data_IF_994187231259
#
_entry.id   IF_994187231259
#
_cell.length_a   1.000
_cell.length_b   1.000
_cell.length_c   1.000
_cell.angle_alpha   90.00
_cell.angle_beta   90.00
_cell.angle_gamma   90.00
#
_symmetry.space_group_name_H-M   'P 1'
#
loop_
_entity.id
_entity.type
_entity.pdbx_description
1 polymer ?
#
# COMPACT_ATOMS: atom_id res chain seq x y z
N UNK A 1 5.27 -7.88 -19.45
CA UNK A 1 4.06 -8.61 -18.58
C UNK A 1 4.27 -8.23 -17.53
N UNK A 2 3.14 -8.07 -16.28
CA UNK A 2 2.94 -7.65 -15.41
C UNK A 2 2.80 -8.49 -14.52
N UNK A 3 3.62 -9.10 -13.13
CA UNK A 3 3.17 -9.99 -12.06
C UNK A 3 2.45 -9.66 -10.91
N UNK A 4 2.11 -10.75 -10.35
CA UNK A 4 1.12 -10.12 -9.48
C UNK A 4 1.50 -10.94 -8.20
N UNK A 5 1.51 -10.47 -6.60
CA UNK A 5 1.71 -11.79 -5.80
C UNK A 5 1.10 -11.00 -4.10
N UNK A 6 0.18 -11.23 -4.09
CA UNK A 6 -0.35 -11.16 -2.66
C UNK A 6 0.21 -11.04 -1.09
N UNK A 7 0.47 -9.98 -0.69
CA UNK A 7 1.12 -9.91 0.89
C UNK A 7 0.28 -11.02 1.65
N UNK A 8 0.89 -11.72 2.56
CA UNK A 8 0.40 -13.10 3.43
C UNK A 8 -0.13 -12.16 4.35
N UNK A 9 0.04 -10.70 4.84
CA UNK A 9 -0.09 -9.79 6.23
C UNK A 9 -1.03 -8.72 5.97
N UNK A 10 -2.11 -8.94 7.03
CA UNK A 10 -2.82 -7.72 6.48
C UNK A 10 -4.61 -8.09 5.93
N UNK A 11 -5.30 -8.13 6.94
CA UNK A 11 -6.04 -8.83 6.33
C UNK A 11 -7.38 -7.84 6.23
N UNK A 12 -7.27 -6.84 6.35
CA UNK A 12 -8.79 -5.67 6.22
C UNK A 12 -8.64 -5.24 4.95
N UNK A 13 -7.45 -5.10 4.19
CA UNK A 13 -7.61 -4.11 2.80
C UNK A 13 -6.19 -5.10 2.36
N UNK A 14 -7.28 -5.95 1.12
CA UNK A 14 -6.15 -7.24 0.40
C UNK A 14 -4.90 -5.80 -0.79
N UNK A 15 -3.86 -6.18 -0.33
CA UNK A 15 -2.32 -5.62 -0.76
C UNK A 15 -1.62 -6.47 -1.52
N UNK A 16 -1.04 -6.37 -2.55
CA UNK A 16 -0.55 -6.80 -3.57
C UNK A 16 0.37 -6.41 -4.33
N UNK A 17 1.79 -6.92 -4.32
CA UNK A 17 2.87 -6.45 -5.25
C UNK A 17 2.63 -6.50 -6.48
N UNK A 18 3.09 -5.42 -7.27
CA UNK A 18 2.93 -5.62 -8.75
C UNK A 18 4.18 -5.29 -8.84
N UNK A 19 4.65 -6.53 -10.11
CA UNK A 19 6.12 -6.21 -10.50
C UNK A 19 5.82 -5.63 -12.17
N UNK A 20 6.32 -5.03 -12.66
CA UNK A 20 6.44 -4.18 -13.87
C UNK A 20 6.98 -5.47 -15.18
N UNK A 21 7.03 -5.08 -16.41
CA UNK A 21 8.15 -5.57 -17.12
C UNK A 21 9.19 -5.54 -17.29
N UNK A 22 9.97 -4.27 -16.71
CA UNK A 22 11.08 -3.76 -16.42
C UNK A 22 11.71 -4.20 -14.76
N UNK A 23 10.97 -4.58 -14.41
CA UNK A 23 11.61 -5.00 -12.71
C UNK A 23 11.01 -4.11 -11.91
N UNK A 24 10.24 -2.88 -12.09
CA UNK A 24 9.87 -2.08 -11.25
C UNK A 24 8.86 -3.04 -10.28
N UNK A 25 9.08 -2.86 -8.54
CA UNK A 25 8.07 -2.63 -8.25
C UNK A 25 7.18 -1.95 -7.50
N UNK A 26 5.69 -2.02 -7.32
CA UNK A 26 4.84 -1.21 -6.92
C UNK A 26 4.17 -2.09 -5.94
N UNK A 27 3.40 -1.11 -4.96
CA UNK A 27 2.16 -1.76 -4.27
C UNK A 27 0.92 -1.26 -4.53
N UNK A 28 0.16 -2.47 -4.77
CA UNK A 28 -1.42 -2.19 -4.99
C UNK A 28 -2.36 -2.38 -3.42
N UNK A 29 -3.03 -1.32 -3.00
CA UNK A 29 -3.97 -1.59 -1.82
C UNK A 29 -5.31 -1.60 -2.43
N UNK A 30 -6.28 -2.18 -2.47
CA UNK A 30 -7.96 -2.29 -2.54
C UNK A 30 -8.40 -2.42 -1.65
N UNK A 31 -10.00 -2.33 -1.77
CA UNK A 31 -10.85 -2.57 -0.91
C UNK A 31 -11.54 -3.95 -1.10
N UNK A 32 -11.65 -4.91 0.07
CA UNK A 32 -12.06 -5.82 0.12
C UNK A 32 -12.85 -5.94 -0.79
N UNK A 33 -13.50 -7.48 -1.53
CA UNK A 33 -15.01 -7.44 -2.44
C UNK A 33 -16.02 -7.55 -1.77
N UNK A 34 -17.13 -7.34 -1.88
CA UNK A 34 -18.38 -7.56 -1.86
C UNK A 34 -19.03 -6.12 -1.11
N UNK A 35 -20.33 -6.39 -0.72
CA UNK A 35 -20.77 -5.51 0.04
C UNK A 35 -20.16 -5.30 1.99
N UNK A 36 -19.53 -3.79 1.68
CA UNK A 36 -18.99 -2.93 2.93
C UNK A 36 -19.80 -3.47 4.42
N UNK A 37 -19.36 -3.75 5.34
CA UNK A 37 -20.13 -3.71 6.42
C UNK A 37 -19.87 -3.08 7.49
N UNK A 38 -19.43 -1.46 6.83
CA UNK A 38 -19.67 -0.70 7.81
C UNK A 38 -19.51 1.18 6.29
N UNK A 39 -19.38 1.89 6.44
CA UNK A 39 -19.35 2.81 5.84
C UNK A 39 -18.29 3.96 6.25
N UNK A 40 -18.09 3.40 7.07
CA UNK A 40 -16.61 3.80 7.76
C UNK A 40 -15.33 3.00 7.48
N UNK A 41 -15.52 1.25 7.29
CA UNK A 41 -14.41 0.63 6.75
C UNK A 41 -14.08 0.93 5.78
N UNK A 42 -13.02 0.37 5.67
CA UNK A 42 -11.95 -0.13 4.28
C UNK A 42 -11.61 1.09 3.51
N UNK A 43 -11.73 2.57 3.94
CA UNK A 43 -11.35 3.99 3.58
C UNK A 43 -10.18 4.00 2.70
N UNK A 44 -9.54 3.39 1.54
CA UNK A 44 -8.35 3.43 0.86
C UNK A 44 -7.99 4.52 0.32
N UNK A 45 -9.08 5.28 0.02
CA UNK A 45 -9.13 6.93 -0.41
C UNK A 45 -8.29 7.77 0.64
N UNK A 46 -9.01 7.55 1.86
CA UNK A 46 -8.29 8.41 2.79
C UNK A 46 -6.78 7.98 2.84
N UNK A 47 -6.58 6.59 3.11
CA UNK A 47 -4.71 6.21 3.27
C UNK A 47 -4.26 6.74 2.28
N UNK A 48 -5.02 6.92 1.12
CA UNK A 48 -3.90 7.45 -0.37
C UNK A 48 -3.59 8.86 -0.14
N UNK A 49 -4.51 9.77 0.77
CA UNK A 49 -4.87 11.06 0.56
C UNK A 49 -4.26 11.65 1.72
N UNK A 50 -3.94 10.86 2.51
CA UNK A 50 -3.13 11.46 3.74
C UNK A 50 -1.59 11.21 2.92
N UNK A 51 -1.26 10.07 2.54
CA UNK A 51 0.04 9.95 2.18
C UNK A 51 0.75 10.96 1.12
N UNK A 52 -0.63 10.99 0.07
CA UNK A 52 -0.29 12.08 -1.25
C UNK A 52 0.50 13.54 -0.62
N UNK A 53 -0.80 13.84 0.97
CA UNK A 53 -0.63 14.84 1.32
C UNK A 53 0.35 15.26 1.83
N UNK A 54 1.27 14.14 2.71
CA UNK A 54 2.42 14.13 3.45
C UNK A 54 3.80 13.94 2.34
N UNK A 55 3.55 14.06 0.95
CA UNK A 55 4.90 13.43 -0.12
C UNK A 55 5.91 14.72 0.10
N UNK A 56 5.46 16.00 0.33
CA UNK A 56 6.08 17.33 0.37
C UNK A 56 6.65 17.71 2.08
N UNK A 57 6.67 16.29 2.90
CA UNK A 57 6.87 16.97 4.23
C UNK A 57 7.97 16.22 4.65
N UNK A 58 8.77 16.68 5.70
CA UNK A 58 9.38 15.78 6.51
C UNK A 58 9.04 14.36 7.26
N UNK A 59 8.05 14.09 6.48
CA UNK A 59 7.39 12.63 7.17
C UNK A 59 7.89 11.55 5.96
N UNK A 60 8.75 11.02 6.26
CA UNK A 60 8.63 9.68 5.58
C UNK A 60 7.61 8.90 5.35
N UNK A 61 7.07 9.18 4.02
CA UNK A 61 5.96 7.94 3.12
C UNK A 61 6.16 7.41 1.83
N UNK A 62 5.84 6.66 1.51
CA UNK A 62 6.01 5.79 0.34
C UNK A 62 5.07 6.76 -0.89
N UNK A 63 5.85 7.07 -1.99
CA UNK A 63 5.15 7.46 -2.83
C UNK A 63 3.75 7.15 -3.29
N UNK A 64 3.31 8.06 -3.54
CA UNK A 64 1.98 7.42 -4.19
C UNK A 64 1.56 7.71 -5.21
N UNK A 65 0.86 7.05 -6.35
CA UNK A 65 1.34 7.20 -8.06
C UNK A 65 -0.38 7.58 -8.64
N UNK A 66 -1.23 6.63 -8.07
CA UNK A 66 -2.32 6.67 -8.21
C UNK A 66 -3.53 6.72 -7.95
N UNK A 67 -4.66 7.03 -7.40
CA UNK A 67 -6.20 6.48 -6.72
C UNK A 67 -7.00 5.90 -8.07
N UNK A 68 -7.29 4.96 -7.92
CA UNK A 68 -8.89 4.38 -9.41
C UNK A 68 -9.77 4.05 -8.38
N UNK A 69 -10.87 5.30 -8.40
CA UNK A 69 -12.30 4.79 -7.31
C UNK A 69 -13.29 4.38 -8.74
N UNK A 70 -12.91 3.88 -9.48
CA UNK A 70 -13.72 3.22 -10.90
C UNK A 70 -13.74 1.96 -10.54
N UNK A 71 -14.93 1.36 -10.22
CA UNK A 71 -15.06 0.05 -9.45
C UNK A 71 -15.17 -0.99 -11.21
N UNK A 72 -15.12 -0.25 -12.26
CA UNK A 72 -15.16 -0.70 -13.17
C UNK A 72 -14.34 -1.52 -13.55
N UNK A 73 -12.65 -1.08 -13.11
CA UNK A 73 -11.24 -1.41 -13.84
C UNK A 73 -11.10 -2.82 -13.08
N UNK A 74 -10.84 -2.90 -11.83
CA UNK A 74 -10.91 -4.34 -11.21
C UNK A 74 -11.86 -4.86 -10.29
N UNK A 75 -12.86 -4.11 -9.94
CA UNK A 75 -14.27 -4.49 -9.01
C UNK A 75 -14.71 -3.68 -8.14
N UNK A 76 -13.66 -2.68 -7.83
CA UNK A 76 -13.19 -2.30 -6.18
C UNK A 76 -12.12 -1.19 -6.42
N UNK A 77 -12.67 -0.16 -5.57
CA UNK A 77 -11.33 1.46 -5.63
C UNK A 77 -10.26 0.55 -4.68
N UNK A 78 -8.90 1.17 -5.55
CA UNK A 78 -7.36 0.91 -5.28
C UNK A 78 -7.09 2.22 -5.88
N UNK A 79 -5.37 2.00 -5.12
CA UNK A 79 -4.12 3.06 -5.04
C UNK A 79 -3.27 2.32 -5.29
N UNK A 80 -1.96 2.85 -5.53
CA UNK A 80 -1.03 2.17 -6.07
C UNK A 80 0.24 3.55 -5.83
N UNK A 81 1.03 2.78 -4.66
CA UNK A 81 2.42 3.12 -4.26
C UNK A 81 3.21 2.69 -4.45
N UNK A 82 4.60 3.29 -3.73
CA UNK A 82 5.93 3.01 -3.94
C UNK A 82 5.77 1.52 -3.35
N UNK A 83 6.78 0.27 -3.58
CA UNK A 83 7.39 -0.64 -3.14
C UNK A 83 8.38 -0.16 -2.27
N UNK A 84 8.76 0.16 -1.09
CA UNK A 84 10.05 -0.15 -0.14
C UNK A 84 10.57 -0.85 -0.08
N UNK A 85 11.67 -1.30 -0.64
CA UNK A 85 12.82 -2.80 -0.51
C UNK A 85 13.45 -2.23 0.77
N UNK A 86 13.14 -2.32 2.24
CA UNK A 86 13.55 -2.16 3.37
C UNK A 86 12.99 -3.10 4.65
N UNK A 87 13.76 -2.65 5.70
CA UNK A 87 13.47 -4.30 6.72
C UNK A 87 12.28 -3.29 7.33
N UNK A 88 11.23 -4.45 8.04
CA UNK A 88 10.85 -4.02 9.60
C UNK A 88 11.42 -4.63 10.00
N UNK A 89 11.38 -3.53 11.25
CA UNK A 89 12.08 -3.82 13.16
C UNK A 89 10.30 -4.47 13.41
N UNK A 90 10.91 -5.92 13.87
CA UNK A 90 9.87 -6.46 14.76
C UNK A 90 9.66 -6.12 16.50
N UNK A 91 10.98 -6.29 16.36
CA UNK A 91 11.78 -6.17 17.92
C UNK A 91 11.60 -4.64 18.18
N UNK A 92 11.17 -4.49 19.14
CA UNK A 92 11.15 -2.85 19.53
C UNK A 92 11.83 -2.73 21.02
N UNK A 93 13.18 -4.20 21.30
CA UNK A 93 14.01 -3.03 22.03
C UNK A 93 15.51 -3.24 21.16
N UNK A 94 15.50 -3.46 19.94
CA UNK A 94 16.66 -3.24 18.68
C UNK A 94 17.78 -4.12 19.03
N UNK A 95 17.70 -5.40 19.40
CA UNK A 95 19.08 -5.56 19.94
C UNK A 95 20.20 -5.39 18.95
N UNK A 96 18.90 -6.06 17.23
CA UNK A 96 20.82 -5.83 16.09
C UNK A 96 20.28 -4.36 15.19
N UNK A 97 19.62 -3.67 15.83
CA UNK A 97 19.80 -2.03 15.03
C UNK A 97 21.05 -0.91 15.55
N UNK A 98 21.22 -0.25 14.30
CA UNK A 98 22.40 0.29 14.92
C UNK A 98 21.92 2.03 15.22
N UNK A 99 22.57 2.91 15.95
CA UNK A 99 21.34 4.42 16.57
C UNK A 99 21.84 4.98 14.89
N UNK A 100 22.48 4.77 14.11
CA UNK A 100 22.77 5.59 12.69
C UNK A 100 21.81 4.64 11.49
N UNK A 101 21.26 3.47 11.68
CA UNK A 101 19.87 3.27 11.01
C UNK A 101 18.44 3.55 11.31
#
# INVERSE_FOLDING_TARGET
PIDLKQFGFGQSNPTYQITAADGRKFVMRKKPPGKLVSKTAHKVEREYRIMHALENTDVAVPKTYCLCEDDSIIGTPFYIMEFLDGRIIEDFTLPDVSPQE
#
